data_IF_090222865106
#
_entry.id   IF_090222865106
#
_cell.length_a   1.000
_cell.length_b   1.000
_cell.length_c   1.000
_cell.angle_alpha   90.00
_cell.angle_beta   90.00
_cell.angle_gamma   90.00
#
_symmetry.space_group_name_H-M   'P 1'
#
loop_
_entity.id
_entity.type
_entity.pdbx_description
1 polymer ?
#
# COMPACT_ATOMS: atom_id res chain seq x y z
N UNK A 1 -10.81 -17.63 6.66
CA UNK A 1 -9.31 -17.66 6.70
C UNK A 1 -8.77 -16.88 6.21
N UNK A 2 -7.94 -15.87 6.07
CA UNK A 2 -7.22 -14.86 5.30
C UNK A 2 -5.95 -15.55 5.24
N UNK A 3 -5.35 -15.19 3.94
CA UNK A 3 -3.82 -15.72 3.76
C UNK A 3 -3.30 -15.71 5.03
N UNK A 4 -2.99 -14.27 5.66
CA UNK A 4 -2.27 -14.44 7.17
C UNK A 4 -2.09 -15.40 7.95
N UNK A 5 -3.51 -15.84 8.16
CA UNK A 5 -3.75 -16.68 9.12
C UNK A 5 -3.44 -17.91 8.63
N UNK A 6 -3.00 -18.25 7.54
CA UNK A 6 -3.05 -19.45 6.52
C UNK A 6 -1.45 -19.94 6.59
N UNK A 7 -0.67 -18.38 6.82
CA UNK A 7 0.80 -18.97 7.03
C UNK A 7 1.16 -18.32 8.36
N UNK A 8 0.27 -18.67 9.58
CA UNK A 8 0.88 -18.45 10.96
C UNK A 8 1.17 -17.22 11.18
N UNK A 9 0.54 -16.38 10.64
CA UNK A 9 0.85 -14.71 10.61
C UNK A 9 -0.18 -14.66 11.85
N UNK A 10 0.04 -13.12 12.78
CA UNK A 10 -0.97 -12.28 13.64
C UNK A 10 -1.82 -11.81 12.64
N UNK A 11 -2.94 -12.15 12.41
CA UNK A 11 -3.74 -10.92 11.37
C UNK A 11 -4.58 -10.32 12.61
N UNK A 12 -4.57 -10.57 13.66
CA UNK A 12 -5.42 -9.34 14.79
C UNK A 12 -4.21 -8.41 14.95
N UNK A 13 -3.07 -8.83 15.34
CA UNK A 13 -2.18 -7.87 15.10
C UNK A 13 -2.18 -6.99 14.37
N UNK A 14 -1.92 -7.23 12.86
CA UNK A 14 -1.82 -6.62 11.64
C UNK A 14 -2.79 -5.60 11.95
N UNK A 15 -4.19 -6.27 12.13
CA UNK A 15 -5.31 -5.20 11.63
C UNK A 15 -5.98 -4.41 13.15
N UNK A 16 -5.04 -4.49 13.99
CA UNK A 16 -4.99 -3.69 15.42
C UNK A 16 -4.11 -2.68 15.28
N UNK A 17 -2.78 -2.71 14.24
CA UNK A 17 -1.71 -1.78 13.75
C UNK A 17 -2.37 -1.18 12.43
N UNK A 18 -3.30 -1.55 11.93
CA UNK A 18 -3.74 -0.80 10.41
C UNK A 18 -4.83 0.14 11.47
N UNK A 19 -5.61 -0.18 11.87
CA UNK A 19 -6.39 0.48 12.63
C UNK A 19 -6.34 1.56 13.21
N UNK A 20 -5.01 1.28 14.09
CA UNK A 20 -4.30 2.47 15.13
C UNK A 20 -3.73 3.63 13.99
N UNK A 21 -2.99 2.99 12.79
CA UNK A 21 -2.34 3.64 12.16
C UNK A 21 -3.21 4.96 11.18
N UNK A 22 -4.65 4.76 11.23
CA UNK A 22 -5.04 5.27 10.49
C UNK A 22 -5.95 6.39 11.11
N UNK A 23 -6.66 5.78 12.57
CA UNK A 23 -7.49 6.10 13.01
C UNK A 23 -6.96 7.16 14.57
N UNK A 24 -5.44 7.78 14.34
CA UNK A 24 -5.12 8.54 15.59
C UNK A 24 -5.25 9.43 15.18
N UNK A 25 -5.08 9.88 14.05
CA UNK A 25 -6.09 11.46 13.28
C UNK A 25 -7.80 11.25 13.61
N UNK A 26 -8.38 10.63 14.15
CA UNK A 26 -9.97 10.47 13.55
C UNK A 26 -10.46 11.66 14.25
N UNK A 27 -10.17 12.07 15.61
CA UNK A 27 -10.67 13.79 16.43
C UNK A 27 -10.07 14.72 15.00
N UNK A 28 -9.35 15.12 14.27
CA UNK A 28 -9.39 15.81 13.19
C UNK A 28 -10.90 15.91 11.82
N UNK A 29 -10.95 14.83 11.38
CA UNK A 29 -12.27 14.52 10.53
C UNK A 29 -13.35 15.05 11.48
N UNK A 30 -13.91 15.97 10.57
CA UNK A 30 -15.60 16.96 10.74
C UNK A 30 -16.10 15.99 10.80
N UNK A 31 -16.34 15.27 9.50
CA UNK A 31 -17.34 14.16 9.60
C UNK A 31 -17.06 12.80 10.39
N UNK A 32 -16.94 12.27 11.16
CA UNK A 32 -16.70 10.65 11.95
C UNK A 32 -17.94 9.48 11.12
N UNK A 33 -18.51 9.73 9.74
CA UNK A 33 -19.03 8.90 8.70
C UNK A 33 -17.75 8.50 7.88
N UNK A 34 -17.38 10.27 7.16
CA UNK A 34 -16.20 9.87 6.44
C UNK A 34 -15.53 8.94 6.95
N UNK A 35 -14.78 8.97 8.27
CA UNK A 35 -13.63 8.15 8.67
C UNK A 35 -13.69 6.47 8.51
N UNK A 36 -15.82 6.28 9.30
CA UNK A 36 -15.88 5.36 9.51
C UNK A 36 -15.94 4.23 8.12
N UNK A 37 -16.62 5.17 7.31
CA UNK A 37 -16.29 4.95 5.26
C UNK A 37 -14.95 4.65 4.91
N UNK A 38 -14.10 5.05 5.01
CA UNK A 38 -12.36 4.99 4.83
C UNK A 38 -12.41 3.79 5.75
N UNK A 39 -12.26 3.67 7.09
CA UNK A 39 -12.00 2.41 7.57
C UNK A 39 -12.93 1.52 7.14
N UNK A 40 -13.67 1.06 6.47
CA UNK A 40 -14.55 0.37 6.46
C UNK A 40 -13.72 -0.31 5.09
N UNK A 41 -13.44 0.74 4.12
CA UNK A 41 -12.50 -0.03 2.33
C UNK A 41 -11.16 -0.30 3.13
N UNK A 42 -10.71 0.15 3.94
CA UNK A 42 -9.16 -0.17 4.32
C UNK A 42 -9.55 -1.24 4.85
N UNK A 43 -10.43 -1.75 5.54
CA UNK A 43 -10.42 -3.21 6.62
C UNK A 43 -10.95 -4.26 5.64
N UNK A 44 -11.98 -4.13 4.37
CA UNK A 44 -12.24 -4.80 3.51
C UNK A 44 -10.82 -5.11 2.53
N UNK A 45 -10.33 -4.51 2.77
CA UNK A 45 -8.99 -5.15 1.67
C UNK A 45 -8.50 -6.32 1.43
N UNK A 46 -8.68 -6.78 0.22
CA UNK A 46 -8.42 -8.56 -0.37
C UNK A 46 -7.41 -9.50 0.61
N UNK A 47 -6.63 -10.01 -0.08
CA UNK A 47 -6.10 -11.46 0.54
C UNK A 47 -4.54 -11.11 0.96
N UNK A 48 -4.60 -9.80 1.41
CA UNK A 48 -3.24 -8.95 2.32
C UNK A 48 -1.84 -9.84 1.89
N UNK A 49 -1.96 -10.10 0.00
CA UNK A 49 -1.14 -10.64 -0.40
C UNK A 49 0.41 -9.78 -0.46
N UNK A 50 0.19 -8.65 -0.26
CA UNK A 50 1.60 -7.51 -0.16
C UNK A 50 2.52 -7.29 1.07
N UNK A 51 1.36 -7.32 2.14
CA UNK A 51 1.75 -7.67 4.01
C UNK A 51 2.20 -9.35 3.96
N UNK A 52 1.70 -10.23 3.61
CA UNK A 52 1.84 -11.46 3.74
C UNK A 52 3.80 -11.66 2.99
N UNK A 53 3.98 -10.98 1.45
CA UNK A 53 5.20 -11.22 1.10
C UNK A 53 6.44 -10.26 2.04
N UNK A 54 5.71 -8.92 3.02
CA UNK A 54 6.77 -8.63 3.73
C UNK A 54 7.36 -9.74 4.74
N UNK A 55 6.01 -9.81 5.50
CA UNK A 55 6.23 -11.07 6.55
C UNK A 55 7.19 -12.32 6.35
N UNK A 56 6.70 -12.98 5.00
CA UNK A 56 7.53 -14.12 4.67
C UNK A 56 9.41 -13.66 4.16
N UNK A 57 9.19 -12.87 3.58
CA UNK A 57 10.62 -12.02 3.62
C UNK A 57 11.55 -12.23 4.87
N UNK A 58 10.97 -11.64 5.84
CA UNK A 58 11.19 -11.29 7.21
C UNK A 58 11.77 -12.72 7.79
N UNK A 59 11.43 -13.79 7.98
CA UNK A 59 11.35 -15.15 8.23
C UNK A 59 12.66 -15.54 7.73
N UNK A 60 13.40 -15.34 6.54
CA UNK A 60 14.78 -15.55 6.07
C UNK A 60 15.64 -14.90 6.79
N UNK A 61 15.07 -14.10 8.21
CA UNK A 61 16.09 -13.72 9.12
C UNK A 61 15.85 -13.69 10.24
N UNK A 62 17.39 -14.00 10.90
CA UNK A 62 17.50 -14.12 12.33
C UNK A 62 17.21 -12.85 13.05
N UNK A 63 16.58 -12.81 14.26
CA UNK A 63 16.77 -12.01 15.36
C UNK A 63 16.05 -10.56 14.86
N UNK A 64 14.50 -10.72 13.74
CA UNK A 64 13.77 -9.46 13.42
C UNK A 64 13.18 -9.08 14.47
N UNK A 65 13.15 -7.27 14.69
CA UNK A 65 11.98 -7.03 15.23
C UNK A 65 10.30 -6.93 14.68
N UNK A 66 9.37 -7.99 15.54
CA UNK A 66 8.38 -8.55 15.22
C UNK A 66 7.23 -7.38 15.22
N UNK A 67 7.60 -6.24 15.60
CA UNK A 67 6.94 -5.00 15.54
C UNK A 67 7.37 -4.49 14.70
N UNK A 68 8.64 -4.23 14.29
CA UNK A 68 8.76 -3.00 12.91
C UNK A 68 8.64 -4.09 11.23
N UNK A 69 8.55 -5.29 11.55
CA UNK A 69 8.13 -5.58 10.54
C UNK A 69 6.56 -5.89 10.00
N UNK A 70 5.74 -6.10 11.20
CA UNK A 70 4.54 -5.64 11.09
C UNK A 70 4.51 -4.55 10.33
N UNK A 71 4.60 -3.10 11.32
CA UNK A 71 4.79 -2.07 10.60
C UNK A 71 5.06 -1.64 9.32
N UNK A 72 6.09 -2.39 8.86
CA UNK A 72 6.53 -2.26 7.11
C UNK A 72 5.20 -2.88 6.56
N UNK A 73 4.62 -3.99 7.01
CA UNK A 73 3.33 -4.70 6.43
C UNK A 73 1.94 -4.34 6.54
N UNK A 74 1.86 -3.39 7.70
CA UNK A 74 0.85 -2.27 7.40
C UNK A 74 1.38 -1.03 6.48
N UNK A 75 2.03 -0.06 6.41
CA UNK A 75 2.63 0.66 5.66
C UNK A 75 3.02 0.31 4.11
N UNK A 76 2.97 -0.66 3.75
CA UNK A 76 2.90 -1.48 2.45
C UNK A 76 1.24 -1.59 1.99
N UNK A 77 0.71 -2.03 3.13
CA UNK A 77 -0.89 -1.95 2.52
C UNK A 77 -1.68 -0.85 2.40
N UNK A 78 -1.25 -0.11 3.55
CA UNK A 78 -1.71 1.68 3.12
C UNK A 78 -1.40 2.17 1.71
N UNK A 79 0.05 1.90 1.57
CA UNK A 79 0.38 2.77 0.14
C UNK A 79 -0.44 1.51 -0.71
N UNK A 80 -0.89 0.30 -0.59
CA UNK A 80 -1.43 -0.02 -2.45
C UNK A 80 -3.16 0.07 -2.10
N UNK A 81 -3.90 0.71 -0.45
CA UNK A 81 -4.75 0.72 -0.67
C UNK A 81 -5.43 2.66 -1.26
N UNK A 82 -4.42 3.50 -0.68
CA UNK A 82 -4.46 4.47 -1.29
C UNK A 82 -4.20 4.54 -2.92
N UNK A 83 -3.27 3.68 -3.49
CA UNK A 83 -3.38 3.46 -5.17
C UNK A 83 -4.30 3.59 -5.03
N UNK A 84 -4.96 1.82 -4.90
CA UNK A 84 -6.55 1.65 -5.20
C UNK A 84 -7.87 2.87 -4.70
N UNK A 85 -7.61 3.76 -4.18
CA UNK A 85 -8.89 4.58 -3.77
C UNK A 85 -8.41 5.89 -5.05
N UNK A 86 -7.28 5.84 -5.92
CA UNK A 86 -6.77 6.78 -6.50
C UNK A 86 -7.20 5.97 -7.92
N UNK A 87 -7.06 4.62 -8.30
CA UNK A 87 -7.63 3.97 -9.06
C UNK A 87 -8.75 3.78 -9.74
N UNK A 88 -9.44 3.65 -8.65
CA UNK A 88 -11.12 4.10 -8.72
C UNK A 88 -11.57 5.39 -9.16
N UNK A 89 -11.06 6.13 -8.64
CA UNK A 89 -11.20 7.75 -9.36
C UNK A 89 -10.55 8.12 -10.68
N UNK A 90 -9.88 7.22 -11.02
CA UNK A 90 -8.89 6.88 -12.42
C UNK A 90 -10.20 6.52 -13.73
N UNK A 91 -10.59 5.13 -13.32
CA UNK A 91 -11.27 4.21 -14.03
C UNK A 91 -13.15 4.43 -13.63
N UNK A 92 -13.03 5.44 -12.74
CA UNK A 92 -14.68 6.20 -12.94
C UNK A 92 -15.70 4.96 -12.39
N UNK A 93 -14.98 4.09 -11.04
CA UNK A 93 -15.30 2.89 -10.70
C UNK A 93 -16.70 3.14 -9.58
N UNK A 94 -17.95 2.75 -9.57
CA UNK A 94 -18.76 2.94 -8.96
C UNK A 94 -18.58 2.16 -7.60
N UNK A 95 -18.22 1.12 -7.65
CA UNK A 95 -17.97 -0.28 -6.66
C UNK A 95 -16.60 -0.25 -6.61
N UNK A 96 -16.52 -0.78 -5.55
CA UNK A 96 -14.82 -1.55 -4.92
C UNK A 96 -15.66 -2.88 -4.15
N UNK A 97 -15.14 -4.07 -4.05
CA UNK A 97 -15.46 -5.16 -3.23
C UNK A 97 -17.30 -5.22 -2.79
N UNK A 98 -17.68 -4.90 -3.87
CA UNK A 98 -19.62 -4.25 -3.51
C UNK A 98 -19.77 -3.16 -1.95
N UNK A 99 -18.47 -2.40 -1.85
CA UNK A 99 -18.78 -1.37 -1.36
C UNK A 99 -18.55 0.13 -2.28
N UNK A 100 -20.00 0.88 -2.06
CA UNK A 100 -19.63 2.28 -2.71
C UNK A 100 -18.30 2.58 -2.74
N UNK A 101 -17.30 3.08 -4.04
CA UNK A 101 -16.19 4.54 -3.65
C UNK A 101 -16.59 5.27 -3.18
N UNK A 102 -15.54 5.83 -2.11
CA UNK A 102 -15.37 7.34 -1.60
C UNK A 102 -15.89 8.54 -2.88
N UNK A 103 -15.40 8.55 -4.02
CA UNK A 103 -15.37 9.86 -4.77
C UNK A 103 -16.82 9.45 -5.10
N UNK A 104 -17.63 8.42 -5.22
CA UNK A 104 -18.79 8.51 -5.77
C UNK A 104 -19.81 8.96 -4.34
N UNK A 105 -19.28 8.09 -3.14
CA UNK A 105 -19.95 8.95 -1.95
C UNK A 105 -20.01 10.19 -1.58
N UNK A 106 -18.57 10.87 -1.88
CA UNK A 106 -18.64 12.25 -1.16
C UNK A 106 -18.46 13.08 -2.43
N UNK A 107 -17.39 12.91 -3.08
CA UNK A 107 -17.16 13.77 -4.87
C UNK A 107 -15.92 13.38 -4.92
N UNK A 108 -15.22 13.51 -6.31
CA UNK A 108 -13.90 13.65 -6.58
C UNK A 108 -12.74 14.30 -5.90
N UNK A 109 -13.23 15.46 -5.42
CA UNK A 109 -12.41 15.86 -4.47
C UNK A 109 -11.75 15.67 -3.43
N UNK A 110 -12.80 14.87 -2.62
CA UNK A 110 -13.12 14.09 -1.35
C UNK A 110 -11.94 13.27 -1.69
N UNK A 111 -12.57 11.89 -2.50
CA UNK A 111 -11.61 11.10 -2.33
C UNK A 111 -9.95 10.76 -3.05
N UNK A 112 -9.77 11.90 -3.49
CA UNK A 112 -8.59 12.38 -4.02
C UNK A 112 -7.59 12.69 -2.54
N UNK A 113 -8.30 13.80 -1.77
CA UNK A 113 -8.04 13.75 -0.62
C UNK A 113 -7.90 12.55 0.82
N UNK A 114 -8.86 11.54 0.55
CA UNK A 114 -8.52 10.37 1.49
C UNK A 114 -8.15 10.00 0.86
N UNK A 115 -7.86 9.36 -0.36
CA UNK A 115 -6.32 8.21 -1.00
C UNK A 115 -5.24 9.35 -0.47
N UNK A 116 -4.79 10.37 -0.60
CA UNK A 116 -3.71 11.32 -0.09
C UNK A 116 -3.67 11.37 1.20
N UNK A 117 -4.38 11.38 2.00
CA UNK A 117 -4.61 11.13 3.32
C UNK A 117 -4.16 9.67 3.82
N UNK A 118 -4.76 8.41 3.55
CA UNK A 118 -4.14 7.47 3.33
C UNK A 118 -2.53 6.99 3.19
N UNK A 119 -2.15 7.31 1.83
CA UNK A 119 -0.99 7.19 1.59
C UNK A 119 -0.10 8.01 2.54
N UNK A 120 -0.16 9.16 3.05
CA UNK A 120 0.49 10.40 3.82
C UNK A 120 0.14 9.23 5.23
N UNK A 121 -0.16 8.61 5.66
CA UNK A 121 -0.27 7.86 6.91
C UNK A 121 0.81 6.46 6.74
N UNK A 122 0.53 6.24 5.37
CA UNK A 122 1.75 4.76 4.78
C UNK A 122 3.25 5.56 5.05
N UNK A 123 3.22 6.97 4.54
CA UNK A 123 4.57 7.49 4.95
C UNK A 123 5.24 7.73 5.79
N UNK A 124 4.07 8.13 6.52
CA UNK A 124 4.37 8.34 8.78
C UNK A 124 5.55 6.94 8.86
N UNK A 125 4.22 6.01 9.01
CA UNK A 125 5.15 4.67 9.21
C UNK A 125 6.68 4.36 8.71
N UNK A 126 6.81 4.91 7.64
CA UNK A 126 7.86 4.14 6.79
C UNK A 126 9.11 5.59 7.25
N UNK A 127 8.36 6.58 8.05
CA UNK A 127 9.87 7.62 8.49
C UNK A 127 9.88 7.57 9.74
N UNK A 128 9.28 6.36 10.75
CA UNK A 128 10.13 5.70 11.46
C UNK A 128 11.01 5.04 11.81
N UNK A 129 11.56 4.53 10.16
CA UNK A 129 12.53 3.55 9.78
C UNK A 129 13.93 4.58 9.15
N UNK A 130 14.88 4.18 10.18
CA UNK A 130 15.97 5.21 10.20
C UNK A 130 17.30 4.40 9.24
N UNK A 131 16.87 4.20 7.82
CA UNK A 131 16.76 3.75 6.54
C UNK A 131 16.98 4.73 5.49
N UNK A 132 17.98 5.65 5.16
CA UNK A 132 18.11 6.28 3.92
C UNK A 132 17.93 5.55 2.23
N UNK A 133 18.11 4.49 2.47
CA UNK A 133 18.21 3.62 1.72
C UNK A 133 16.78 3.18 0.86
N UNK A 134 16.01 2.46 2.40
CA UNK A 134 14.64 2.38 2.41
C UNK A 134 13.73 3.36 1.94
N UNK A 135 13.49 4.64 2.16
CA UNK A 135 13.51 6.16 1.75
C UNK A 135 13.59 6.42 0.12
N UNK A 136 14.50 6.30 -0.14
CA UNK A 136 15.05 6.16 -1.83
C UNK A 136 14.05 5.38 -2.76
N UNK A 137 14.16 3.95 -2.38
CA UNK A 137 13.26 3.00 -2.57
C UNK A 137 11.85 2.99 -3.06
N UNK A 138 11.31 3.86 -1.57
CA UNK A 138 10.03 3.61 -1.89
C UNK A 138 9.52 5.31 -2.38
N UNK A 139 10.84 6.08 -2.48
CA UNK A 139 10.45 7.29 -4.03
C UNK A 139 10.88 6.68 -5.09
N UNK A 140 11.43 5.85 -5.50
CA UNK A 140 11.59 4.66 -6.76
C UNK A 140 9.80 4.27 -7.07
N UNK A 141 9.73 3.30 -6.20
CA UNK A 141 8.36 2.73 -6.14
C UNK A 141 7.27 3.68 -6.63
N UNK A 142 6.89 4.89 -5.95
CA UNK A 142 5.82 5.43 -5.96
C UNK A 142 6.23 6.20 -7.66
N UNK A 143 7.68 6.55 -7.78
CA UNK A 143 7.11 7.27 -9.19
C UNK A 143 6.90 5.94 -10.47
N UNK A 144 7.25 4.96 -9.95
CA UNK A 144 7.00 3.97 -11.07
C UNK A 144 5.74 3.57 -11.03
N UNK A 145 4.38 3.45 -10.01
CA UNK A 145 3.61 3.22 -10.04
C UNK A 145 2.72 4.69 -10.69
N UNK A 146 3.35 6.11 -10.23
CA UNK A 146 2.68 7.16 -11.02
C UNK A 146 2.88 6.93 -12.61
N UNK A 147 3.81 7.07 -12.96
CA UNK A 147 4.37 6.69 -14.36
C UNK A 147 3.96 5.40 -15.40
N UNK A 148 3.77 4.04 -14.18
CA UNK A 148 2.79 3.53 -14.87
C UNK A 148 1.77 3.64 -15.38
N UNK A 149 0.47 4.15 -14.33
CA UNK A 149 -0.98 4.66 -14.76
C UNK A 149 -0.74 5.95 -16.02
N UNK A 150 0.35 6.76 -15.97
CA UNK A 150 0.43 8.07 -17.19
C UNK A 150 0.68 7.07 -18.43
N UNK A 151 1.52 6.29 -18.03
CA UNK A 151 1.54 5.09 -19.55
C UNK A 151 0.63 4.62 -19.96
N UNK A 152 -0.62 4.05 -18.92
CA UNK A 152 -1.55 3.31 -19.35
C UNK A 152 -2.78 4.47 -19.48
N UNK A 153 -2.89 5.72 -19.13
CA UNK A 153 -3.84 6.46 -19.53
C UNK A 153 -3.32 6.68 -21.15
N UNK A 154 -1.84 7.39 -21.35
CA UNK A 154 -1.57 7.40 -22.99
C UNK A 154 -1.53 6.82 -23.82
N UNK A 155 -1.81 5.03 -23.28
CA UNK A 155 -1.65 4.08 -24.36
C UNK A 155 -2.96 3.48 -24.22
N UNK A 156 -3.65 3.96 -23.89
CA UNK A 156 -5.37 3.37 -24.24
C UNK A 156 -5.79 3.33 -25.73
N UNK A 157 -6.40 2.47 -25.95
CA UNK A 157 -6.65 1.87 -27.19
C UNK A 157 -5.35 2.23 -28.13
N UNK A 158 -3.84 2.40 -27.77
CA UNK A 158 -3.05 1.81 -29.05
C UNK A 158 -2.78 0.71 -29.63
N UNK A 159 -2.66 -0.08 -30.30
CA UNK A 159 -2.99 -1.38 -30.80
C UNK A 159 -1.44 -1.48 -31.16
N UNK A 160 -0.72 -0.59 -31.05
CA UNK A 160 1.04 -0.41 -31.73
C UNK A 160 1.81 -0.98 -30.72
N UNK A 161 1.43 -0.98 -29.62
CA UNK A 161 2.07 -1.35 -28.36
C UNK A 161 3.27 -3.20 -28.57
N UNK A 162 4.15 -2.60 -28.21
CA UNK A 162 5.60 -3.35 -28.50
C UNK A 162 4.94 -4.62 -27.55
N UNK A 163 5.46 -5.80 -27.09
CA UNK A 163 5.59 -6.55 -25.93
C UNK A 163 6.48 -6.12 -24.84
N UNK A 164 7.94 -5.23 -25.54
CA UNK A 164 8.57 -4.69 -24.26
C UNK A 164 7.77 -3.96 -23.43
N UNK A 165 6.75 -2.86 -24.05
CA UNK A 165 6.09 -2.01 -23.61
C UNK A 165 4.93 -2.61 -22.52
N UNK A 166 4.44 -3.57 -23.13
CA UNK A 166 3.64 -4.22 -22.42
C UNK A 166 3.84 -4.76 -20.73
N UNK A 167 5.58 -5.35 -20.87
CA UNK A 167 6.31 -5.92 -19.97
C UNK A 167 6.84 -4.60 -18.87
N UNK A 168 7.07 -3.64 -19.74
CA UNK A 168 7.46 -2.18 -18.62
C UNK A 168 5.93 -1.51 -17.98
N UNK A 169 5.13 -1.57 -18.80
CA UNK A 169 4.17 -1.20 -18.15
C UNK A 169 3.56 -2.24 -16.77
N UNK A 170 4.01 -3.60 -16.73
CA UNK A 170 3.07 -4.72 -16.26
C UNK A 170 4.49 -4.78 -14.56
N UNK A 171 5.67 -3.92 -15.23
CA UNK A 171 6.67 -3.69 -13.62
C UNK A 171 6.28 -2.45 -13.10
N UNK A 172 5.95 -1.36 -13.73
CA UNK A 172 5.89 0.07 -13.48
C UNK A 172 4.51 -0.50 -12.21
N UNK A 173 3.43 -0.91 -12.87
CA UNK A 173 2.21 -1.09 -12.03
C UNK A 173 2.14 -1.71 -11.11
N UNK A 174 2.63 -3.13 -11.18
CA UNK A 174 2.58 -4.36 -10.40
C UNK A 174 3.86 -4.90 -9.70
N UNK A 175 5.13 -5.75 -10.61
CA UNK A 175 5.78 -5.91 -10.05
C UNK A 175 7.18 -5.06 -9.13
N UNK A 176 7.48 -4.19 -9.23
CA UNK A 176 7.90 -3.20 -8.83
C UNK A 176 7.51 -2.68 -7.44
N UNK A 177 6.23 -3.31 -6.78
CA UNK A 177 5.79 -2.85 -5.97
C UNK A 177 5.63 -3.81 -5.09
N UNK A 178 5.49 -5.54 -5.69
CA UNK A 178 5.80 -6.76 -5.10
C UNK A 178 7.15 -7.14 -4.71
N UNK A 179 8.16 -6.36 -5.66
CA UNK A 179 9.69 -6.79 -5.14
C UNK A 179 10.35 -5.76 -3.83
N UNK A 180 9.65 -4.47 -4.13
CA UNK A 180 9.70 -3.74 -3.28
C UNK A 180 8.82 -4.33 -1.65
N UNK A 181 8.20 -4.90 -1.49
CA UNK A 181 7.62 -5.31 -0.24
C UNK A 181 8.56 -6.98 0.08
N UNK A 182 9.08 -7.39 -1.19
CA UNK A 182 10.27 -8.59 -0.46
C UNK A 182 11.39 -7.58 -0.25
N UNK A 183 11.89 -6.51 -0.76
CA UNK A 183 12.95 -6.04 -0.30
C UNK A 183 13.55 -4.92 1.05
N UNK A 184 12.15 -4.87 1.11
CA UNK A 184 11.82 -4.01 2.31
C UNK A 184 12.62 -4.29 3.88
N UNK A 185 12.72 -5.94 3.98
CA UNK A 185 13.68 -6.61 5.07
C UNK A 185 14.72 -6.48 4.99
N UNK A 186 15.52 -6.25 3.75
CA UNK A 186 16.84 -7.02 3.12
C UNK A 186 17.61 -5.25 4.13
N UNK A 187 17.21 -4.38 4.19
CA UNK A 187 17.95 -2.82 4.40
C UNK A 187 17.65 -3.01 6.02
N UNK A 188 16.85 -3.49 6.74
CA UNK A 188 17.01 -3.43 8.28
C UNK A 188 17.83 -4.27 8.82
N UNK A 189 18.71 -5.28 8.31
CA UNK A 189 19.29 -6.33 9.02
C UNK A 189 20.71 -5.36 8.40
N UNK A 190 20.80 -4.96 7.25
CA UNK A 190 22.43 -4.83 6.68
C UNK A 190 23.66 -3.55 7.80
N UNK A 191 22.47 -3.08 8.61
CA UNK A 191 23.29 -2.03 9.28
C UNK A 191 23.30 -3.07 10.89
N UNK A 192 23.02 -4.03 11.16
CA UNK A 192 23.58 -4.52 12.27
C UNK A 192 24.58 -5.49 11.98
N UNK A 193 25.72 -5.50 10.37
CA UNK A 193 26.30 -6.49 10.43
C UNK A 193 27.15 -5.79 10.14
N UNK A 194 27.53 -4.16 10.28
CA UNK A 194 28.66 -2.79 9.82
C UNK A 194 28.56 -1.73 11.23
N UNK A 195 27.71 -2.47 12.35
CA UNK A 195 28.18 -1.62 13.49
C UNK A 195 28.81 -2.17 14.41
#
# INVERSE_FOLDING_TARGET
MSLLCKFGYDEQYFNDLLLKAVSSDSTLFSDPKMMNDLLQIIMNGGKRIRPLFVLLAADLKENVNKQEIYTAAVAIELMHVASLIHDDIIDESTTRHNVTTLHEQYSLTVGVHLGNFVLNKSLELFSEFKIPKLHQEIAVVMNNLCLGELNQQHNHFNFDLSFDDYINKSYQKTFSFFSFSCHINFHSSLFILLS
#
